data_IF_027461588081
#
_entry.id   IF_027461588081
#
_cell.length_a   1.000
_cell.length_b   1.000
_cell.length_c   1.000
_cell.angle_alpha   90.00
_cell.angle_beta   90.00
_cell.angle_gamma   90.00
#
_symmetry.space_group_name_H-M   'P 1'
#
loop_
_entity.id
_entity.type
_entity.pdbx_description
1 polymer ?
#
# COMPACT_ATOMS: atom_id res chain seq x y z
N UNK A 1 72.13 -38.21 -19.67
CA UNK A 1 72.67 -36.83 -19.51
C UNK A 1 72.15 -36.06 -18.78
N UNK A 2 72.11 -36.02 -16.98
CA UNK A 2 71.82 -35.06 -16.46
C UNK A 2 71.73 -33.24 -16.57
N UNK A 3 70.55 -32.77 -15.91
CA UNK A 3 70.60 -31.35 -15.54
C UNK A 3 70.99 -30.57 -15.94
N UNK A 4 69.53 -29.43 -16.22
CA UNK A 4 69.72 -27.60 -15.84
C UNK A 4 69.12 -27.48 -15.99
N UNK A 5 67.35 -26.38 -15.85
CA UNK A 5 67.27 -26.12 -14.64
C UNK A 5 66.43 -25.21 -14.88
N UNK A 6 65.37 -25.46 -13.80
CA UNK A 6 64.68 -24.34 -13.44
C UNK A 6 63.51 -23.21 -13.87
N UNK A 7 62.34 -23.50 -13.63
CA UNK A 7 61.52 -22.04 -13.54
C UNK A 7 61.02 -21.71 -14.01
N UNK A 8 59.73 -21.89 -15.20
CA UNK A 8 58.43 -20.79 -15.20
C UNK A 8 57.82 -21.50 -16.95
N UNK A 9 57.18 -22.45 -16.06
CA UNK A 9 56.12 -23.06 -16.63
C UNK A 9 54.50 -22.41 -15.99
N UNK A 10 54.20 -21.67 -15.68
CA UNK A 10 52.91 -21.16 -15.31
C UNK A 10 52.52 -19.65 -14.72
N UNK A 11 52.47 -18.60 -16.21
CA UNK A 11 51.85 -17.55 -16.49
C UNK A 11 51.49 -17.43 -18.05
N UNK A 12 50.79 -18.02 -17.65
CA UNK A 12 49.90 -17.58 -19.07
C UNK A 12 48.72 -16.73 -18.94
N UNK A 13 49.05 -15.19 -19.14
CA UNK A 13 48.48 -14.12 -19.15
C UNK A 13 48.82 -13.20 -19.82
N UNK A 14 48.53 -13.43 -21.19
CA UNK A 14 48.20 -11.87 -21.60
C UNK A 14 47.86 -12.58 -23.80
N UNK A 15 46.87 -11.96 -24.42
CA UNK A 15 46.00 -11.26 -24.39
C UNK A 15 45.15 -11.02 -25.29
N UNK A 16 44.36 -10.31 -25.07
CA UNK A 16 43.47 -9.72 -26.75
C UNK A 16 42.07 -10.88 -26.69
N UNK A 17 40.81 -10.06 -26.41
CA UNK A 17 39.52 -10.83 -26.96
C UNK A 17 39.26 -9.55 -27.05
N UNK A 18 39.18 -8.90 -28.35
CA UNK A 18 38.25 -7.92 -29.08
C UNK A 18 36.86 -8.13 -28.94
N UNK A 19 35.93 -7.70 -28.79
CA UNK A 19 34.42 -7.44 -28.77
C UNK A 19 34.18 -6.06 -28.78
N UNK A 20 34.33 -5.22 -30.24
CA UNK A 20 33.48 -3.86 -30.81
C UNK A 20 32.24 -4.76 -31.03
N UNK A 21 31.16 -4.66 -30.13
CA UNK A 21 29.73 -4.93 -30.34
C UNK A 21 29.83 -3.33 -30.44
N UNK A 22 29.27 -3.18 -31.60
CA UNK A 22 28.53 -1.84 -31.40
C UNK A 22 27.45 -1.30 -31.14
N UNK A 23 26.76 -0.83 -30.74
CA UNK A 23 25.61 -0.29 -30.69
C UNK A 23 25.01 0.13 -31.47
N UNK A 24 23.92 -0.23 -32.60
CA UNK A 24 22.80 0.07 -33.11
C UNK A 24 22.65 0.91 -32.60
N UNK A 25 22.64 2.33 -33.14
CA UNK A 25 21.33 3.00 -32.25
C UNK A 25 19.95 3.21 -32.46
N UNK A 26 19.83 2.46 -31.97
CA UNK A 26 18.43 1.94 -31.67
C UNK A 26 17.29 3.12 -31.32
N UNK A 27 16.75 4.57 -31.93
CA UNK A 27 15.85 5.04 -31.10
C UNK A 27 15.53 4.88 -30.86
N UNK A 28 14.64 3.76 -29.85
CA UNK A 28 13.41 3.26 -29.13
C UNK A 28 13.81 4.79 -28.11
N UNK A 29 12.91 5.18 -28.73
CA UNK A 29 12.13 6.23 -27.08
C UNK A 29 11.51 5.09 -26.07
N UNK A 30 12.35 5.13 -25.03
CA UNK A 30 12.86 4.59 -23.77
C UNK A 30 11.50 5.30 -22.84
N UNK A 31 10.39 5.31 -23.07
CA UNK A 31 9.39 6.02 -21.97
C UNK A 31 9.85 5.10 -20.86
N UNK A 32 10.64 5.59 -19.85
CA UNK A 32 10.86 5.19 -18.80
C UNK A 32 9.52 5.31 -18.10
N UNK A 33 9.20 3.97 -17.62
CA UNK A 33 7.71 3.64 -16.65
C UNK A 33 7.58 5.12 -15.73
N UNK A 34 6.53 6.04 -15.88
CA UNK A 34 6.15 6.78 -14.95
C UNK A 34 6.70 6.46 -13.32
N UNK A 35 7.30 6.95 -13.11
CA UNK A 35 8.07 6.76 -11.55
C UNK A 35 6.58 6.33 -10.31
N UNK A 36 6.02 5.24 -9.88
CA UNK A 36 5.14 4.78 -9.11
C UNK A 36 5.00 6.16 -8.13
N UNK A 37 4.14 6.87 -7.60
CA UNK A 37 4.18 7.46 -6.29
C UNK A 37 4.61 6.78 -5.42
N UNK A 38 4.97 6.57 -4.10
CA UNK A 38 5.32 6.32 -2.77
C UNK A 38 4.44 5.56 -2.53
N UNK A 39 4.17 4.65 -1.39
CA UNK A 39 3.00 4.05 -1.37
C UNK A 39 2.42 4.87 0.07
N UNK A 40 3.13 5.28 0.51
CA UNK A 40 2.84 5.83 1.83
C UNK A 40 1.88 6.76 1.67
N UNK A 41 2.37 8.04 0.44
CA UNK A 41 1.45 8.94 -0.08
C UNK A 41 0.02 8.70 -0.40
N UNK A 42 0.26 7.76 -1.30
CA UNK A 42 -1.47 7.04 -1.79
C UNK A 42 -2.00 6.89 -0.88
N UNK A 43 -1.38 6.12 0.18
CA UNK A 43 -2.16 5.42 1.29
C UNK A 43 -2.77 6.54 2.22
N UNK A 44 -2.16 7.34 2.70
CA UNK A 44 -2.65 9.09 2.85
C UNK A 44 -4.11 9.75 2.44
N UNK A 45 -3.72 9.47 1.11
CA UNK A 45 -4.97 9.77 0.05
C UNK A 45 -5.98 9.35 0.06
N UNK A 46 -5.84 7.68 0.35
CA UNK A 46 -7.47 6.87 0.51
C UNK A 46 -7.54 6.72 1.72
N UNK A 47 -6.76 7.01 2.60
CA UNK A 47 -7.38 6.36 4.21
C UNK A 47 -8.31 7.96 4.59
N UNK A 48 -8.10 8.89 4.27
CA UNK A 48 -9.04 9.94 4.03
C UNK A 48 -10.88 9.48 3.72
N UNK A 49 -10.71 8.65 2.60
CA UNK A 49 -11.78 8.10 2.39
C UNK A 49 -12.43 6.63 2.80
N UNK A 50 -11.44 6.57 3.44
CA UNK A 50 -12.24 4.79 4.21
C UNK A 50 -12.91 5.51 5.41
N UNK A 51 -14.00 4.60 5.52
CA UNK A 51 -15.14 4.96 6.59
C UNK A 51 -15.20 2.88 6.99
N UNK A 52 -16.54 3.18 7.76
CA UNK A 52 -17.16 2.25 8.38
C UNK A 52 -18.05 2.02 8.38
N UNK A 53 -18.54 0.72 7.52
CA UNK A 53 -19.90 0.48 7.45
C UNK A 53 -20.76 0.10 8.64
N UNK A 54 -21.69 0.49 8.96
CA UNK A 54 -21.84 0.66 10.56
C UNK A 54 -22.96 -0.90 10.13
N UNK A 55 -23.47 -1.32 9.56
CA UNK A 55 -24.11 -2.21 9.38
C UNK A 55 -23.03 -3.79 9.16
N UNK A 56 -22.26 -3.93 8.83
CA UNK A 56 -21.00 -4.62 8.78
C UNK A 56 -20.49 -4.69 9.57
N UNK A 57 -19.95 -3.62 9.95
CA UNK A 57 -19.17 -3.39 11.32
C UNK A 57 -17.79 -3.44 9.73
N UNK A 58 -17.21 -2.84 8.91
CA UNK A 58 -16.20 -3.41 8.05
C UNK A 58 -15.46 -2.14 7.25
N UNK A 59 -13.94 -2.06 7.73
CA UNK A 59 -13.82 -0.62 6.57
C UNK A 59 -14.45 -0.82 5.00
N UNK A 60 -14.78 0.01 4.43
CA UNK A 60 -14.54 0.40 3.10
C UNK A 60 -13.89 2.02 2.54
N UNK A 61 -13.62 1.79 1.46
CA UNK A 61 -13.40 2.85 0.95
C UNK A 61 -14.53 3.75 0.19
N UNK A 62 -14.50 4.91 0.70
CA UNK A 62 -15.71 5.61 -0.17
C UNK A 62 -15.25 6.96 -0.77
N UNK A 63 -15.75 6.65 -1.95
CA UNK A 63 -14.86 7.91 -2.45
C UNK A 63 -15.94 9.24 -2.81
N UNK A 64 -16.97 8.62 -2.44
CA UNK A 64 -18.22 9.75 -2.61
C UNK A 64 -17.93 10.88 -1.11
N UNK A 65 -17.27 10.28 0.10
CA UNK A 65 -16.87 10.83 1.68
C UNK A 65 -16.99 12.69 0.84
N UNK A 66 -17.40 12.99 1.89
CA UNK A 66 -17.05 14.37 1.89
C UNK A 66 -16.05 14.86 2.91
N UNK A 67 -14.64 14.92 2.53
CA UNK A 67 -13.49 15.40 4.24
C UNK A 67 -13.26 16.43 4.30
N UNK A 68 -13.18 17.27 3.29
CA UNK A 68 -13.22 18.78 3.57
C UNK A 68 -14.55 19.81 3.58
N UNK A 69 -14.60 21.08 3.33
CA UNK A 69 -15.24 22.05 2.43
C UNK A 69 -15.30 22.22 1.02
N UNK A 70 -13.93 21.51 0.72
CA UNK A 70 -13.99 22.00 -0.64
C UNK A 70 -14.16 20.90 -1.38
N UNK A 71 -14.45 19.58 -0.97
CA UNK A 71 -14.99 18.83 -1.56
C UNK A 71 -16.76 18.86 -1.36
N UNK A 72 -17.19 19.41 -0.94
CA UNK A 72 -18.69 20.22 -1.02
C UNK A 72 -18.85 20.89 -2.68
N UNK A 73 -17.68 22.00 -2.57
CA UNK A 73 -17.96 22.67 -3.63
C UNK A 73 -17.13 22.48 -4.89
N UNK A 74 -15.92 21.63 -5.01
CA UNK A 74 -15.21 21.54 -5.54
C UNK A 74 -14.83 19.86 -6.36
N UNK A 75 -14.85 19.17 -5.38
CA UNK A 75 -15.08 17.49 -5.61
C UNK A 75 -13.69 17.41 -5.17
N UNK A 76 -12.63 18.59 -4.54
CA UNK A 76 -11.04 18.60 -4.92
C UNK A 76 -10.40 17.64 -4.06
N UNK A 77 -10.91 16.46 -3.50
CA UNK A 77 -10.46 15.37 -2.61
C UNK A 77 -10.85 13.96 -3.47
N UNK A 78 -12.05 14.11 -4.33
CA UNK A 78 -12.48 13.18 -4.88
C UNK A 78 -11.21 12.98 -6.28
N UNK A 79 -11.03 14.03 -6.41
CA UNK A 79 -9.85 14.27 -7.58
C UNK A 79 -8.67 13.94 -7.19
N UNK A 80 -7.98 14.12 -6.12
CA UNK A 80 -6.54 13.50 -5.27
C UNK A 80 -7.08 12.31 -5.70
N UNK A 81 -8.07 11.68 -5.23
CA UNK A 81 -8.29 10.27 -5.00
C UNK A 81 -8.01 9.67 -6.21
N UNK A 82 -8.56 9.94 -7.47
CA UNK A 82 -8.68 9.48 -8.76
C UNK A 82 -6.65 9.64 -9.21
N UNK A 83 -5.92 10.75 -8.73
CA UNK A 83 -4.61 10.59 -8.89
C UNK A 83 -3.91 9.09 -8.59
N UNK A 84 -4.37 8.64 -7.53
CA UNK A 84 -3.81 7.47 -7.00
C UNK A 84 -3.16 6.47 -7.70
N UNK A 85 -2.32 5.71 -7.53
CA UNK A 85 -1.56 4.82 -8.94
C UNK A 85 -1.75 3.45 -8.26
N UNK A 86 -2.60 2.97 -9.19
CA UNK A 86 -3.82 1.31 -9.54
C UNK A 86 -2.73 0.93 -8.72
N UNK A 87 -1.69 0.42 -8.69
CA UNK A 87 -0.87 -0.79 -7.96
C UNK A 87 -0.97 -0.12 -6.08
N UNK A 88 -0.49 1.02 -5.99
CA UNK A 88 -0.88 1.02 -4.81
C UNK A 88 -2.33 1.26 -4.02
N UNK A 89 -3.35 1.23 -4.97
CA UNK A 89 -5.26 0.91 -4.65
C UNK A 89 -5.26 -0.12 -4.42
N UNK A 90 -5.09 -0.80 -5.18
CA UNK A 90 -4.63 -2.82 -5.03
C UNK A 90 -4.12 -3.01 -3.88
N UNK A 91 -2.91 -2.69 -3.37
CA UNK A 91 -2.23 -2.76 -2.05
C UNK A 91 -3.10 -2.58 -1.38
N UNK A 92 -3.60 -1.00 -0.95
CA UNK A 92 -4.15 -0.96 0.32
C UNK A 92 -5.70 -1.30 -0.05
N UNK A 93 -6.19 -1.96 -0.70
CA UNK A 93 -7.84 -2.61 -0.82
C UNK A 93 -7.63 -3.42 -0.07
N UNK A 94 -6.42 -4.54 -0.74
CA UNK A 94 -5.62 -5.87 0.01
C UNK A 94 -5.58 -5.65 1.09
N UNK A 95 -4.82 -5.04 1.81
CA UNK A 95 -4.31 -4.83 3.38
C UNK A 95 -5.71 -4.74 4.28
N UNK A 96 -6.38 -3.48 3.72
CA UNK A 96 -7.93 -3.12 4.20
C UNK A 96 -8.82 -4.48 4.62
N UNK A 97 -8.55 -5.06 3.32
CA UNK A 97 -9.68 -6.53 3.44
C UNK A 97 -8.95 -7.94 4.28
N UNK A 98 -7.90 -7.57 4.40
CA UNK A 98 -7.29 -8.55 5.67
C UNK A 98 -7.39 -8.16 6.53
N UNK A 99 -7.63 -6.81 6.77
CA UNK A 99 -8.03 -6.73 8.58
C UNK A 99 -9.58 -6.74 8.79
N UNK A 100 -10.62 -6.80 7.64
CA UNK A 100 -11.74 -6.96 7.39
C UNK A 100 -12.28 -8.71 7.79
N UNK A 101 -11.30 -9.00 7.38
CA UNK A 101 -11.09 -10.73 7.26
C UNK A 101 -11.21 -11.05 9.22
N UNK A 102 -9.79 -10.00 9.47
CA UNK A 102 -9.58 -10.68 11.04
C UNK A 102 -10.78 -9.99 12.07
N UNK A 103 -11.47 -8.87 11.70
CA UNK A 103 -12.27 -8.54 12.72
C UNK A 103 -13.95 -9.25 11.65
N UNK A 104 -13.74 -10.37 11.42
CA UNK A 104 -15.38 -11.20 11.24
C UNK A 104 -14.62 -12.24 11.54
N UNK A 105 -13.91 -12.95 11.72
CA UNK A 105 -13.26 -14.03 12.54
C UNK A 105 -13.70 -13.49 13.98
N UNK A 106 -13.05 -12.41 14.23
CA UNK A 106 -13.72 -12.02 16.12
C UNK A 106 -15.14 -11.75 16.18
N UNK A 107 -16.14 -11.30 15.18
CA UNK A 107 -17.25 -10.95 15.49
C UNK A 107 -17.80 -12.49 15.29
N UNK A 108 -17.49 -13.45 14.93
CA UNK A 108 -17.74 -15.18 14.58
C UNK A 108 -17.56 -15.83 16.13
N UNK A 109 -16.69 -14.98 17.04
CA UNK A 109 -16.67 -15.72 18.56
C UNK A 109 -17.63 -15.70 19.34
N UNK A 110 -18.46 -14.21 19.22
CA UNK A 110 -19.59 -13.82 19.67
C UNK A 110 -19.56 -12.83 21.62
N UNK A 111 -17.68 -13.14 21.80
CA UNK A 111 -17.32 -12.84 22.97
C UNK A 111 -16.82 -11.27 23.48
N UNK A 112 -17.12 -10.61 22.32
CA UNK A 112 -16.75 -8.81 22.32
C UNK A 112 -17.82 -8.04 22.86
N UNK A 113 -17.91 -7.63 23.31
CA UNK A 113 -18.96 -6.67 23.97
C UNK A 113 -19.29 -5.47 23.10
N UNK A 114 -17.84 -5.17 22.33
CA UNK A 114 -18.30 -3.69 21.47
C UNK A 114 -17.02 -3.94 20.51
N UNK A 115 -16.90 -3.20 19.14
CA UNK A 115 -16.09 -2.94 18.41
C UNK A 115 -15.60 -1.70 18.46
N UNK A 116 -14.38 -0.86 18.88
CA UNK A 116 -14.18 0.15 18.30
C UNK A 116 -13.64 0.77 17.25
N UNK A 117 -13.68 1.36 16.67
CA UNK A 117 -12.84 1.66 14.65
C UNK A 117 -12.58 3.07 15.10
N UNK A 118 -10.87 3.56 14.77
CA UNK A 118 -10.79 4.75 14.07
C UNK A 118 -10.19 4.82 12.68
N UNK A 119 -11.13 5.58 11.94
CA UNK A 119 -9.76 5.89 10.66
C UNK A 119 -9.81 7.47 11.32
N UNK A 120 -9.16 7.71 9.91
CA UNK A 120 -8.35 9.75 9.79
C UNK A 120 -9.22 10.69 10.23
N UNK A 121 -10.65 10.36 10.07
CA UNK A 121 -11.70 11.37 9.81
C UNK A 121 -12.90 11.08 10.81
N UNK A 122 -13.39 10.13 11.70
CA UNK A 122 -14.27 9.13 12.28
C UNK A 122 -14.31 8.06 13.46
N UNK A 123 -14.11 8.08 14.18
CA UNK A 123 -14.37 7.23 15.48
C UNK A 123 -15.82 6.52 15.40
N UNK A 124 -16.20 5.38 15.70
CA UNK A 124 -17.42 4.66 15.59
C UNK A 124 -16.59 3.11 16.47
N UNK A 125 -18.21 3.43 17.25
CA UNK A 125 -18.16 1.68 18.07
C UNK A 125 -19.44 0.84 18.09
N UNK A 126 -19.40 0.03 17.86
CA UNK A 126 -20.24 -0.81 17.09
C UNK A 126 -20.52 -1.90 18.11
N UNK A 127 -22.07 -2.18 19.13
CA UNK A 127 -22.08 -3.22 19.72
C UNK A 127 -21.58 -4.77 18.95
N UNK A 128 -21.11 -5.78 20.05
CA UNK A 128 -20.54 -6.71 19.63
C UNK A 128 -21.58 -7.58 19.37
N UNK A 129 -22.66 -7.51 20.31
CA UNK A 129 -23.68 -8.63 20.47
C UNK A 129 -24.96 -8.13 20.69
N UNK A 130 -26.26 -7.88 20.21
CA UNK A 130 -27.26 -7.56 20.02
C UNK A 130 -28.00 -7.65 21.93
N UNK A 131 -27.69 -8.67 22.75
CA UNK A 131 -27.99 -8.38 24.09
C UNK A 131 -27.05 -7.57 24.74
N UNK A 132 -26.03 -6.63 24.52
CA UNK A 132 -25.40 -6.34 25.46
C UNK A 132 -25.55 -4.49 24.57
N UNK A 133 -25.36 -3.52 25.92
CA UNK A 133 -25.90 -1.75 25.45
C UNK A 133 -24.68 -1.48 26.45
N UNK A 134 -24.25 -0.15 25.89
CA UNK A 134 -23.34 0.51 26.44
C UNK A 134 -23.40 1.51 26.21
N UNK A 135 -23.09 2.66 27.47
CA UNK A 135 -23.45 4.05 27.42
C UNK A 135 -22.39 4.30 26.73
N UNK A 136 -22.07 5.01 25.89
CA UNK A 136 -20.94 6.50 24.93
C UNK A 136 -20.84 7.85 25.35
N UNK A 137 -20.33 7.72 26.38
CA UNK A 137 -20.43 9.40 26.87
C UNK A 137 -18.74 9.93 26.66
N UNK A 138 -19.23 11.19 25.94
CA UNK A 138 -17.93 12.14 25.55
C UNK A 138 -17.61 12.77 27.11
N UNK A 139 -16.04 12.43 27.20
CA UNK A 139 -15.35 12.80 28.13
C UNK A 139 -15.10 14.65 27.94
N UNK A 140 -16.30 14.78 28.98
CA UNK A 140 -15.97 16.97 28.85
C UNK A 140 -14.53 17.29 29.32
N UNK A 141 -13.67 17.73 28.38
CA UNK A 141 -12.56 18.65 28.65
C UNK A 141 -12.30 19.84 28.64
#
# INVERSE_FOLDING_TARGET
MKNISIKVILLSILGTAALLMGCSDSNAVFNEPEAIRAYETDAQIMARFVEVDRTTGTFVLNPDKKVTVSDYLLNSGREELMTVSQINRNRFINEMEAVNRQLSAVKRTGGVSAFVYSTLTSNVVIDGDDNDSFYISKLSR
#
